data_IF_531152832120
#
_entry.id   IF_531152832120
#
_cell.length_a   1.000
_cell.length_b   1.000
_cell.length_c   1.000
_cell.angle_alpha   90.00
_cell.angle_beta   90.00
_cell.angle_gamma   90.00
#
_symmetry.space_group_name_H-M   'P 1'
#
loop_
_entity.id
_entity.type
_entity.pdbx_description
1 polymer ?
#
# COMPACT_ATOMS: atom_id res chain seq x y z
N UNK A 1 1.73 -8.23 18.19
CA UNK A 1 2.37 -7.08 17.99
C UNK A 1 3.04 -6.72 16.67
N UNK A 2 2.34 -5.21 16.35
CA UNK A 2 1.96 -5.09 15.03
C UNK A 2 3.46 -4.54 15.05
N UNK A 3 3.52 -5.59 13.41
CA UNK A 3 5.39 -4.71 12.96
C UNK A 3 5.48 -3.60 12.42
N UNK A 4 5.62 -2.58 13.34
CA UNK A 4 6.14 -1.43 12.11
C UNK A 4 7.69 -0.61 12.08
N UNK A 5 8.11 -1.64 11.35
CA UNK A 5 10.15 -1.50 10.75
C UNK A 5 10.18 -0.01 10.19
N UNK A 6 8.78 1.08 9.70
CA UNK A 6 8.97 2.12 8.46
C UNK A 6 9.37 3.34 9.55
N UNK A 7 9.47 3.19 10.86
CA UNK A 7 9.99 3.89 11.84
C UNK A 7 11.00 3.91 12.53
N UNK A 8 11.51 2.85 11.88
CA UNK A 8 13.18 2.50 12.31
C UNK A 8 14.04 3.57 11.44
N UNK A 9 15.07 4.52 11.82
CA UNK A 9 15.24 5.01 10.87
C UNK A 9 16.08 4.94 10.13
N UNK A 10 16.99 3.21 10.26
CA UNK A 10 17.62 2.72 9.47
C UNK A 10 16.84 2.45 8.04
N UNK A 11 15.27 1.99 8.68
CA UNK A 11 14.16 1.11 7.20
C UNK A 11 13.92 2.10 6.66
N UNK A 12 13.80 2.96 6.91
CA UNK A 12 12.61 4.30 6.59
C UNK A 12 14.02 5.03 5.46
N UNK A 13 15.26 5.03 6.02
CA UNK A 13 16.24 6.05 4.41
C UNK A 13 16.34 5.04 3.33
N UNK A 14 16.38 3.41 3.77
CA UNK A 14 16.51 2.94 2.68
C UNK A 14 15.20 2.93 2.21
N UNK A 15 13.94 2.67 2.47
CA UNK A 15 12.51 2.95 1.87
C UNK A 15 12.37 4.22 1.06
N UNK A 16 13.18 5.25 1.92
CA UNK A 16 12.96 6.66 0.83
C UNK A 16 14.11 7.35 -0.02
N UNK A 17 14.81 5.78 -0.49
CA UNK A 17 15.94 5.96 -1.51
C UNK A 17 15.40 4.74 -2.70
N UNK A 18 14.47 4.41 -2.46
CA UNK A 18 13.36 3.39 -3.58
C UNK A 18 12.88 4.08 -4.42
N UNK A 19 13.26 3.30 -5.84
CA UNK A 19 12.57 4.23 -6.99
C UNK A 19 11.13 4.67 -6.90
N UNK A 20 10.54 3.77 -6.19
CA UNK A 20 8.76 4.02 -6.03
C UNK A 20 8.80 5.57 -5.31
N UNK A 21 9.76 5.29 -3.91
CA UNK A 21 9.84 7.35 -3.28
C UNK A 21 10.04 7.63 -3.67
N UNK A 22 11.02 7.81 -4.68
CA UNK A 22 11.85 9.13 -5.30
C UNK A 22 11.04 9.67 -6.18
N UNK A 23 10.82 8.08 -7.41
CA UNK A 23 10.09 9.01 -8.77
C UNK A 23 8.31 8.53 -8.31
N UNK A 24 8.20 8.11 -7.29
CA UNK A 24 6.35 8.08 -7.14
C UNK A 24 6.30 6.85 -7.79
N UNK A 25 4.59 7.09 -8.48
CA UNK A 25 4.16 5.85 -9.18
C UNK A 25 4.25 5.92 -10.89
N UNK A 26 5.61 6.19 -11.36
CA UNK A 26 6.32 5.74 -12.43
C UNK A 26 7.72 5.34 -12.23
N UNK A 27 7.97 5.25 -11.01
CA UNK A 27 8.91 4.21 -9.81
C UNK A 27 8.68 3.13 -9.54
N UNK A 28 7.20 2.71 -9.90
CA UNK A 28 6.63 1.85 -9.43
C UNK A 28 6.40 0.30 -10.37
N UNK A 29 7.40 -0.77 -10.26
CA UNK A 29 6.85 -1.49 -11.54
C UNK A 29 5.68 -1.71 -11.72
N UNK A 30 4.88 -2.04 -10.32
CA UNK A 30 3.44 -2.68 -11.07
C UNK A 30 2.53 -1.67 -11.44
N UNK A 31 3.06 -0.49 -11.40
CA UNK A 31 2.00 0.90 -11.60
C UNK A 31 1.26 0.31 -12.47
N UNK A 32 1.13 0.30 -13.73
CA UNK A 32 1.11 0.34 -15.26
C UNK A 32 0.22 -0.95 -15.12
N UNK A 33 -0.09 -2.03 -14.41
CA UNK A 33 -1.01 -2.80 -14.30
C UNK A 33 -2.18 -2.77 -13.26
N UNK A 34 -1.31 -2.10 -11.79
CA UNK A 34 -2.80 -1.23 -11.16
C UNK A 34 -3.57 -0.51 -11.75
N UNK A 35 -2.95 0.20 -12.19
CA UNK A 35 -3.70 1.46 -12.92
C UNK A 35 -5.22 1.45 -13.50
N UNK A 36 -4.41 0.26 -14.85
CA UNK A 36 -5.28 -0.15 -15.67
C UNK A 36 -6.78 -0.95 -15.04
N UNK A 37 -6.55 -1.36 -13.62
CA UNK A 37 -7.33 -1.71 -12.30
C UNK A 37 -8.29 -0.96 -12.01
N UNK A 38 -7.70 0.13 -11.53
CA UNK A 38 -8.51 1.00 -10.97
C UNK A 38 -9.93 1.44 -11.66
N UNK A 39 -10.78 1.70 -10.78
CA UNK A 39 -11.87 2.49 -11.80
C UNK A 39 -11.88 4.22 -11.76
N UNK A 40 -12.80 4.83 -12.25
CA UNK A 40 -12.64 6.18 -12.39
C UNK A 40 -12.78 6.52 -10.90
N UNK A 41 -11.79 8.03 -10.76
CA UNK A 41 -11.92 8.25 -9.12
C UNK A 41 -12.98 9.69 -9.52
N UNK A 42 -13.34 10.18 -9.92
CA UNK A 42 -14.29 11.13 -10.11
C UNK A 42 -15.47 11.37 -9.26
N UNK A 43 -15.66 12.12 -8.23
CA UNK A 43 -16.57 12.28 -7.53
C UNK A 43 -16.77 11.23 -6.91
N UNK A 44 -15.63 10.34 -6.31
CA UNK A 44 -15.43 9.17 -5.28
C UNK A 44 -14.82 9.52 -4.31
N UNK A 45 -15.07 9.24 -3.32
CA UNK A 45 -14.32 8.83 -1.99
C UNK A 45 -13.74 7.27 -1.52
N UNK A 46 -12.58 7.65 -1.35
CA UNK A 46 -11.33 6.86 -1.77
C UNK A 46 -10.44 7.02 0.17
N UNK A 47 -10.58 5.41 -0.09
CA UNK A 47 -9.46 4.64 0.97
C UNK A 47 -8.46 3.85 0.52
N UNK A 48 -7.05 4.49 1.17
CA UNK A 48 -5.39 3.83 0.59
C UNK A 48 -5.03 3.38 1.82
N UNK A 49 -5.53 2.13 1.96
CA UNK A 49 -4.74 1.00 3.03
C UNK A 49 -3.37 0.50 3.25
N UNK A 50 -2.60 1.09 3.91
CA UNK A 50 -0.83 1.36 4.15
C UNK A 50 -0.46 2.35 2.85
N UNK A 51 -0.76 3.78 2.69
CA UNK A 51 -0.38 4.56 1.85
C UNK A 51 0.92 4.70 1.72
N UNK A 52 1.34 4.98 2.79
CA UNK A 52 2.81 4.67 2.53
C UNK A 52 3.33 6.36 2.81
N UNK A 53 3.94 6.84 1.64
CA UNK A 53 4.12 8.52 0.83
C UNK A 53 2.72 8.85 0.84
N UNK A 54 1.93 8.51 0.73
CA UNK A 54 0.44 8.45 -0.16
C UNK A 54 0.54 9.22 -1.89
N UNK A 55 1.09 8.02 -2.00
CA UNK A 55 1.43 8.12 -4.09
C UNK A 55 0.29 8.19 -4.42
N UNK A 56 -0.42 6.66 -3.83
CA UNK A 56 -2.15 6.34 -4.47
C UNK A 56 -3.52 7.49 -3.86
N UNK A 57 -3.03 8.16 -2.95
CA UNK A 57 -3.90 9.90 -2.49
C UNK A 57 -3.93 10.66 -3.23
N UNK A 58 -2.45 10.89 -3.81
CA UNK A 58 -2.69 11.89 -4.78
C UNK A 58 -2.98 11.51 -6.21
N UNK A 59 -2.48 10.86 -6.49
CA UNK A 59 -3.30 10.00 -7.78
C UNK A 59 -4.87 10.52 -7.68
N UNK A 60 -5.45 9.51 -6.89
CA UNK A 60 -6.92 9.66 -6.37
C UNK A 60 -7.11 11.18 -6.88
N UNK A 61 -6.79 11.80 -5.70
CA UNK A 61 -6.93 13.28 -5.71
C UNK A 61 -7.06 13.90 -6.84
N UNK A 62 -6.15 13.96 -7.57
CA UNK A 62 -5.57 14.41 -9.19
C UNK A 62 -6.48 13.74 -10.38
N UNK A 63 -7.47 12.69 -10.02
CA UNK A 63 -8.13 12.11 -10.79
C UNK A 63 -9.88 12.26 -10.50
N UNK A 64 -9.78 13.47 -9.40
CA UNK A 64 -11.12 14.19 -9.17
C UNK A 64 -11.50 13.66 -8.45
N UNK A 65 -10.86 12.37 -7.07
CA UNK A 65 -12.04 12.27 -6.22
C UNK A 65 -12.18 13.47 -5.36
N UNK A 66 -13.86 13.16 -4.59
CA UNK A 66 -14.15 14.20 -3.41
C UNK A 66 -13.40 14.09 -2.46
N UNK A 67 -13.12 13.44 -1.83
CA UNK A 67 -11.87 13.09 -0.63
C UNK A 67 -11.26 11.37 -0.57
N UNK A 68 -10.33 11.77 0.38
CA UNK A 68 -9.25 10.96 0.14
C UNK A 68 -8.93 10.83 1.78
N UNK A 69 -8.90 9.59 2.18
CA UNK A 69 -8.36 8.93 3.37
C UNK A 69 -6.91 8.14 3.37
N UNK A 70 -5.90 8.57 3.34
CA UNK A 70 -4.89 7.30 3.89
C UNK A 70 -4.43 6.73 5.01
N UNK A 71 -4.32 5.47 5.03
CA UNK A 71 -4.06 4.83 6.84
C UNK A 71 -2.91 4.54 6.31
N UNK A 72 -2.13 4.33 7.17
CA UNK A 72 -0.01 3.62 7.26
C UNK A 72 0.01 3.56 8.85
N UNK A 73 0.87 2.88 9.33
CA UNK A 73 0.99 2.65 11.12
C UNK A 73 2.21 3.65 10.62
N UNK A 74 2.86 3.57 10.50
CA UNK A 74 4.17 4.51 10.10
C UNK A 74 3.94 6.06 10.00
N UNK A 75 4.64 6.89 11.32
CA UNK A 75 4.13 7.74 11.23
C UNK A 75 4.82 8.51 10.56
N UNK A 76 6.19 8.31 10.62
CA UNK A 76 7.58 8.77 9.68
C UNK A 76 6.76 8.87 7.99
N UNK A 77 6.08 7.67 7.65
CA UNK A 77 5.57 7.83 6.17
C UNK A 77 4.75 8.56 5.82
N UNK A 78 3.71 9.12 6.89
CA UNK A 78 2.37 9.71 7.13
C UNK A 78 3.08 11.24 7.23
N UNK A 79 4.15 11.30 7.90
CA UNK A 79 4.45 12.52 7.81
C UNK A 79 5.34 13.08 6.46
N UNK A 80 6.00 12.31 5.59
CA UNK A 80 6.71 12.35 4.50
C UNK A 80 5.86 13.02 3.35
N UNK A 81 4.40 11.96 3.70
CA UNK A 81 3.64 12.11 2.85
C UNK A 81 2.44 13.76 2.83
N UNK A 82 2.22 14.16 4.14
CA UNK A 82 1.78 15.37 4.76
C UNK A 82 2.49 16.85 3.80
N UNK A 83 3.72 16.75 3.79
CA UNK A 83 4.86 17.16 3.53
C UNK A 83 4.75 17.23 2.09
N UNK A 84 4.42 16.47 1.23
CA UNK A 84 3.97 16.88 -0.14
C UNK A 84 3.14 17.43 -0.41
N UNK A 85 1.90 16.80 0.65
CA UNK A 85 0.77 17.60 0.10
C UNK A 85 0.23 19.08 -0.34
N UNK A 86 -0.59 19.17 -1.00
CA UNK A 86 -1.10 20.28 -1.85
C UNK A 86 -2.47 20.83 -2.20
N UNK A 87 -3.14 19.62 -1.37
CA UNK A 87 -4.70 19.63 -1.27
C UNK A 87 -5.52 19.18 -0.01
N UNK A 88 -6.53 20.09 0.10
CA UNK A 88 -7.18 19.52 1.51
C UNK A 88 -8.19 18.58 1.18
N UNK A 89 -8.14 17.67 0.19
CA UNK A 89 -9.06 16.96 0.64
C UNK A 89 -8.97 15.16 0.75
N UNK A 90 -6.82 15.52 0.77
CA UNK A 90 -6.54 14.37 1.41
C UNK A 90 -6.29 14.29 3.23
N UNK A 91 -6.92 13.39 4.12
CA UNK A 91 -6.75 13.14 5.25
C UNK A 91 -5.72 11.75 5.66
N UNK A 92 -4.73 11.99 6.56
CA UNK A 92 -4.05 10.90 6.74
C UNK A 92 -3.85 10.45 8.19
N UNK A 93 -3.90 9.31 8.13
CA UNK A 93 -4.76 8.50 9.74
C UNK A 93 -3.77 7.41 10.13
N UNK A 94 -3.10 7.51 10.85
CA UNK A 94 -1.91 6.65 11.53
C UNK A 94 -2.68 5.54 12.41
N UNK A 95 -2.90 4.25 11.83
CA UNK A 95 -3.33 3.35 12.53
C UNK A 95 -2.85 2.00 11.76
N UNK A 96 -2.63 1.03 12.36
CA UNK A 96 -2.75 -0.62 11.41
C UNK A 96 -3.85 -0.65 10.88
N UNK A 97 -3.40 -0.98 9.62
CA UNK A 97 -5.07 -1.53 8.97
C UNK A 97 -5.99 -2.60 9.12
N UNK A 98 -5.69 -3.37 10.15
CA UNK A 98 -6.08 -4.34 10.55
C UNK A 98 -7.39 -3.76 12.01
N UNK A 99 -7.54 -2.41 12.10
CA UNK A 99 -7.81 -1.49 13.12
C UNK A 99 -8.88 -0.47 12.59
N UNK A 100 -9.13 -0.95 11.57
CA UNK A 100 -9.76 0.43 10.30
C UNK A 100 -11.28 -0.10 11.08
N UNK A 101 -12.71 0.63 11.28
CA UNK A 101 -13.67 1.20 11.86
C UNK A 101 -14.47 1.97 11.20
N UNK A 102 -14.64 2.22 9.92
CA UNK A 102 -15.20 2.92 9.21
C UNK A 102 -16.64 2.83 9.12
N UNK A 103 -17.46 3.75 9.14
CA UNK A 103 -18.74 3.71 9.20
C UNK A 103 -19.02 2.87 8.02
N UNK A 104 -20.67 2.26 7.74
CA UNK A 104 -20.99 1.61 6.85
C UNK A 104 -21.14 2.73 5.43
N UNK A 105 -20.41 2.21 4.31
CA UNK A 105 -20.54 3.08 3.11
C UNK A 105 -19.77 3.94 3.34
N UNK A 106 -19.20 4.50 3.59
CA UNK A 106 -17.78 4.89 3.63
C UNK A 106 -17.16 5.85 2.77
N UNK A 107 -16.89 5.03 1.98
CA UNK A 107 -16.18 4.58 0.61
C UNK A 107 -16.75 4.40 -1.01
N UNK A 108 -16.42 4.77 -1.87
CA UNK A 108 -16.87 3.99 -3.41
C UNK A 108 -15.66 3.40 -3.65
N UNK A 109 -14.28 3.59 -3.41
CA UNK A 109 -13.45 2.82 -3.78
C UNK A 109 -12.22 2.81 -2.33
N UNK A 110 -11.96 1.26 -2.69
CA UNK A 110 -10.38 0.87 -1.60
C UNK A 110 -9.66 0.86 -2.53
N UNK A 111 -8.24 1.15 -2.12
CA UNK A 111 -6.92 1.10 -2.66
C UNK A 111 -6.25 0.55 -1.21
N UNK A 112 -5.46 -0.74 -2.10
CA UNK A 112 -4.48 -1.44 -0.65
C UNK A 112 -2.76 -1.36 -2.21
N UNK A 113 -1.66 -0.79 -1.64
CA UNK A 113 -0.63 -0.94 -2.70
C UNK A 113 0.27 -1.99 -1.72
N UNK A 114 0.53 -3.01 -2.30
CA UNK A 114 2.25 -3.62 -1.53
C UNK A 114 2.14 -3.56 -0.06
N UNK A 115 0.68 -4.15 0.46
CA UNK A 115 0.82 -3.67 1.85
C UNK A 115 0.07 -5.25 2.93
N UNK A 116 -0.53 -5.65 2.28
CA UNK A 116 -1.62 -6.94 2.66
C UNK A 116 -0.12 -7.93 2.98
N UNK A 117 0.46 -7.81 2.28
CA UNK A 117 1.13 -9.37 2.93
C UNK A 117 2.39 -9.08 4.08
N UNK A 118 2.04 -7.78 5.11
CA UNK A 118 2.23 -7.42 6.26
C UNK A 118 0.88 -7.84 7.25
N UNK A 119 0.06 -8.10 6.92
CA UNK A 119 -0.78 -8.25 7.53
C UNK A 119 -1.21 -9.74 8.16
N UNK A 120 -1.84 -10.27 9.23
CA UNK A 120 -1.76 -11.41 9.87
C UNK A 120 -3.31 -11.71 9.63
N UNK A 121 -3.97 -11.13 9.83
CA UNK A 121 -5.85 -11.54 9.32
C UNK A 121 -6.38 -10.97 8.30
N UNK A 122 -6.05 -10.80 6.74
CA UNK A 122 -6.21 -10.64 5.56
C UNK A 122 -8.01 -10.49 5.62
N UNK A 123 -8.56 -11.73 6.00
CA UNK A 123 -10.17 -12.12 6.08
C UNK A 123 -10.66 -11.07 7.02
N UNK A 124 -10.09 -10.50 8.18
CA UNK A 124 -10.81 -9.56 9.05
C UNK A 124 -11.11 -8.58 8.09
N UNK A 125 -9.50 -7.82 7.42
CA UNK A 125 -9.60 -6.59 6.44
C UNK A 125 -10.67 -6.78 5.28
N UNK A 126 -10.62 -7.71 4.92
CA UNK A 126 -12.00 -7.74 4.07
C UNK A 126 -12.99 -7.41 4.19
N UNK A 127 -13.43 -8.25 5.50
CA UNK A 127 -14.57 -7.89 6.00
C UNK A 127 -14.96 -6.51 5.99
N UNK A 128 -13.89 -5.42 7.00
CA UNK A 128 -14.38 -4.64 7.44
C UNK A 128 -14.21 -3.23 6.35
N UNK A 129 -13.64 -3.58 5.13
CA UNK A 129 -12.96 -3.14 3.69
C UNK A 129 -14.72 -3.46 2.63
N UNK A 130 -15.33 -4.20 2.78
CA UNK A 130 -16.98 -4.76 2.46
C UNK A 130 -18.12 -3.90 3.29
N UNK A 131 -17.91 -3.95 4.29
CA UNK A 131 -18.61 -3.02 5.63
C UNK A 131 -18.59 -1.44 5.09
N UNK A 132 -17.32 -0.96 4.84
CA UNK A 132 -17.14 0.60 4.82
C UNK A 132 -17.46 1.06 3.50
N UNK A 133 -17.38 0.04 2.13
CA UNK A 133 -17.59 -0.14 0.90
C UNK A 133 -19.28 0.26 0.91
N UNK A 134 -19.29 1.42 0.20
CA UNK A 134 -20.45 1.37 -1.07
C UNK A 134 -21.16 0.42 -1.70
N UNK A 135 -22.56 0.62 -1.67
CA UNK A 135 -22.84 -0.57 -2.89
C UNK A 135 -22.70 -0.10 -4.43
N UNK A 136 -21.62 -1.41 -4.71
CA UNK A 136 -21.20 -1.27 -6.32
C UNK A 136 -19.67 -0.52 -6.08
N UNK A 137 -19.48 -0.19 -5.12
CA UNK A 137 -17.72 0.24 -5.01
C UNK A 137 -16.98 -0.87 -5.15
N UNK A 138 -15.52 -0.66 -5.19
CA UNK A 138 -14.27 -1.21 -5.66
C UNK A 138 -13.52 -1.20 -4.86
N UNK A 139 -12.85 -2.53 -4.79
CA UNK A 139 -11.34 -2.68 -3.46
C UNK A 139 -10.81 -3.46 -4.67
N UNK A 140 -9.37 -2.52 -4.70
CA UNK A 140 -8.36 -2.49 -5.70
C UNK A 140 -7.10 -2.93 -5.13
N UNK A 141 -5.99 -4.22 -4.92
CA UNK A 141 -5.35 -4.13 -4.19
C UNK A 141 -4.09 -4.96 -5.03
N UNK A 142 -2.49 -4.62 -4.25
CA UNK A 142 -1.73 -5.42 -5.31
C UNK A 142 -0.60 -6.15 -4.11
N UNK A 143 -0.38 -7.26 -3.98
CA UNK A 143 0.32 -8.29 -3.27
C UNK A 143 1.64 -8.64 -3.58
N UNK A 144 2.87 -8.81 -2.57
CA UNK A 144 3.86 -9.67 -3.10
C UNK A 144 3.41 -11.01 -3.26
N UNK A 145 3.98 -11.45 -4.38
CA UNK A 145 4.07 -13.00 -5.00
C UNK A 145 4.57 -13.71 -3.96
N UNK A 146 3.71 -15.23 -3.39
CA UNK A 146 3.69 -15.67 -2.25
C UNK A 146 5.44 -16.55 -2.25
N UNK A 147 5.52 -16.87 -3.94
CA UNK A 147 6.93 -17.07 -3.86
C UNK A 147 8.15 -16.52 -3.74
N UNK A 148 8.28 -14.93 -3.47
CA UNK A 148 9.11 -14.26 -2.40
C UNK A 148 9.32 -14.17 -1.19
N UNK A 149 8.07 -14.89 0.05
CA UNK A 149 7.64 -14.37 1.36
C UNK A 149 7.70 -16.48 1.32
N UNK A 150 7.74 -17.61 0.05
CA UNK A 150 8.07 -18.37 0.96
C UNK A 150 9.53 -19.12 1.04
N UNK A 151 10.73 -18.27 1.30
CA UNK A 151 11.94 -18.42 1.33
C UNK A 151 12.15 -17.25 2.17
N UNK A 152 12.67 -18.22 3.89
CA UNK A 152 13.00 -17.71 4.83
C UNK A 152 14.52 -16.56 4.92
N UNK A 153 15.05 -16.56 4.01
CA UNK A 153 16.10 -15.28 3.41
C UNK A 153 15.85 -14.85 2.95
N UNK A 154 14.94 -15.06 2.14
CA UNK A 154 14.45 -13.71 1.00
C UNK A 154 15.59 -13.31 0.25
N UNK A 155 16.13 -14.00 -0.26
CA UNK A 155 17.40 -13.42 -1.45
C UNK A 155 17.97 -14.30 -2.44
N UNK A 156 18.15 -13.99 -3.36
CA UNK A 156 18.83 -14.82 -5.29
C UNK A 156 19.80 -15.41 -4.15
N UNK A 157 19.47 -16.79 -5.02
CA UNK A 157 20.84 -18.21 -5.26
C UNK A 157 21.94 -17.43 -6.36
N UNK A 158 23.43 -17.36 -5.75
CA UNK A 158 23.94 -16.90 -6.30
C UNK A 158 25.10 -17.82 -6.94
N UNK A 159 25.71 -17.78 -8.04
CA UNK A 159 26.68 -18.64 -8.51
C UNK A 159 28.32 -18.12 -8.17
N UNK A 160 29.21 -19.17 -7.93
CA UNK A 160 30.81 -18.85 -7.61
C UNK A 160 31.11 -17.61 -7.97
N UNK A 161 30.78 -16.86 -9.07
CA UNK A 161 30.93 -15.73 -9.74
C UNK A 161 30.48 -14.23 -8.92
N UNK A 162 29.18 -14.73 -8.34
CA UNK A 162 28.25 -14.02 -7.70
C UNK A 162 27.16 -13.51 -8.80
N UNK A 163 26.71 -14.16 -10.20
CA UNK A 163 25.56 -14.18 -10.90
C UNK A 163 24.38 -14.38 -10.43
N UNK A 164 23.37 -13.91 -11.13
CA UNK A 164 21.99 -14.45 -10.09
C UNK A 164 21.71 -15.71 -11.06
N UNK A 165 21.59 -16.89 -10.09
CA UNK A 165 21.14 -18.11 -10.73
C UNK A 165 19.43 -17.83 -10.51
N UNK A 166 18.66 -18.28 -9.40
CA UNK A 166 17.10 -18.36 -9.44
C UNK A 166 16.63 -17.87 -7.87
N UNK A 167 15.41 -17.77 -7.74
CA UNK A 167 15.30 -17.37 -6.70
C UNK A 167 14.57 -18.40 -6.13
N UNK A 168 15.31 -19.29 -4.64
CA UNK A 168 14.73 -20.91 -4.64
C UNK A 168 13.36 -20.43 -3.75
N UNK A 169 12.68 -21.75 -3.85
CA UNK A 169 11.38 -21.73 -3.13
C UNK A 169 11.65 -22.79 -2.33
N UNK A 170 11.15 -22.55 -0.94
CA UNK A 170 10.96 -23.79 -0.03
C UNK A 170 9.64 -23.37 1.03
N UNK A 171 9.12 -24.14 1.51
CA UNK A 171 7.79 -23.63 2.35
C UNK A 171 6.47 -22.73 1.60
N UNK A 172 6.38 -23.39 0.52
CA UNK A 172 5.37 -23.01 -0.28
C UNK A 172 4.00 -23.21 -0.64
N UNK A 173 4.08 -23.69 0.69
CA UNK A 173 2.47 -24.42 1.40
C UNK A 173 1.90 -23.88 2.36
#
# INVERSE_FOLDING_TARGET
MKQNKYDEDSFFRKCSQMDRSVKGLAGAGEWKTLERMLPDFHGKRVLDLGCGFGWHCRYAAEHGATSVTGVDISEKMLARAASMEKTDIINYICMPMEDIDFPPSSFDIVISSLAFHYTRDFPRICREVSHCLGSGGAFVFSVEHPVFTAQGRQDWHYDGSGGIMHWPVDGYF
#
